data_IF_082855194384
#
_entry.id   IF_082855194384
#
_cell.length_a   1.000
_cell.length_b   1.000
_cell.length_c   1.000
_cell.angle_alpha   90.00
_cell.angle_beta   90.00
_cell.angle_gamma   90.00
#
_symmetry.space_group_name_H-M   'P 1'
#
loop_
_entity.id
_entity.type
_entity.pdbx_description
1 polymer ?
#
# COMPACT_ATOMS: atom_id res chain seq x y z
N UNK A 1 8.78 8.84 -15.03
CA UNK A 1 8.19 7.70 -14.74
C UNK A 1 7.71 6.73 -15.69
N UNK A 2 6.67 7.62 -15.60
CA UNK A 2 5.36 7.36 -16.56
C UNK A 2 5.36 8.51 -18.22
N UNK A 3 6.43 8.61 -18.42
CA UNK A 3 6.34 9.92 -19.53
C UNK A 3 5.56 9.38 -20.39
N UNK A 4 4.45 10.34 -21.12
CA UNK A 4 3.68 10.37 -22.51
C UNK A 4 2.41 9.12 -22.20
N UNK A 5 2.62 8.97 -20.59
CA UNK A 5 1.14 8.67 -20.40
C UNK A 5 0.22 9.01 -18.95
N UNK A 6 -0.73 10.19 -19.31
CA UNK A 6 -1.13 11.60 -18.39
C UNK A 6 -2.05 11.05 -17.56
N UNK A 7 -2.74 9.91 -18.22
CA UNK A 7 -3.87 8.94 -17.52
C UNK A 7 -3.82 7.74 -16.35
N UNK A 8 -3.00 7.43 -16.97
CA UNK A 8 -2.25 5.98 -16.15
C UNK A 8 -1.09 6.93 -15.29
N UNK A 9 -0.83 8.25 -15.15
CA UNK A 9 0.11 8.75 -14.11
C UNK A 9 -0.98 9.06 -12.94
N UNK A 10 -1.98 9.68 -13.48
CA UNK A 10 -3.30 9.94 -12.95
C UNK A 10 -3.82 9.19 -11.72
N UNK A 11 -4.04 8.26 -12.25
CA UNK A 11 -4.54 6.49 -12.10
C UNK A 11 -3.81 5.96 -10.40
N UNK A 12 -2.49 6.27 -10.82
CA UNK A 12 -2.12 5.34 -9.97
C UNK A 12 -1.63 6.16 -9.07
N UNK A 13 -1.45 7.82 -9.17
CA UNK A 13 -1.22 9.00 -8.01
C UNK A 13 -2.47 8.54 -7.71
N UNK A 14 -4.34 8.46 -7.70
CA UNK A 14 -5.39 8.48 -7.32
C UNK A 14 -5.29 7.10 -6.37
N UNK A 15 -4.84 6.17 -6.45
CA UNK A 15 -4.54 4.49 -6.62
C UNK A 15 -3.89 5.10 -4.98
N UNK A 16 -2.57 5.84 -5.31
CA UNK A 16 -1.68 5.81 -3.85
C UNK A 16 -2.24 6.71 -3.15
N UNK A 17 -2.77 8.02 -3.32
CA UNK A 17 -3.69 8.73 -2.30
C UNK A 17 -4.66 7.88 -1.88
N UNK A 18 -5.68 7.55 -2.37
CA UNK A 18 -6.83 6.47 -1.64
C UNK A 18 -5.82 5.06 -0.71
N UNK A 19 -4.91 4.44 -1.11
CA UNK A 19 -4.88 4.01 -0.13
C UNK A 19 -3.56 4.69 1.24
N UNK A 20 -3.51 5.58 1.10
CA UNK A 20 -2.96 6.48 1.83
C UNK A 20 -3.86 6.54 3.02
N UNK A 21 -5.31 7.22 2.14
CA UNK A 21 -6.02 7.76 3.20
C UNK A 21 -6.98 6.71 4.09
N UNK A 22 -6.75 5.51 3.43
CA UNK A 22 -7.43 4.31 3.83
C UNK A 22 -6.34 4.07 5.47
N UNK A 23 -5.14 4.37 5.08
CA UNK A 23 -4.37 3.66 5.94
C UNK A 23 -4.08 4.52 7.18
N UNK A 24 -4.19 5.97 6.90
CA UNK A 24 -4.39 6.61 8.21
C UNK A 24 -5.62 6.76 8.37
N UNK A 25 -7.03 6.32 7.76
CA UNK A 25 -7.92 6.16 8.72
C UNK A 25 -8.41 4.60 9.41
N UNK A 26 -7.29 3.59 9.12
CA UNK A 26 -6.44 2.85 9.96
C UNK A 26 -6.41 2.92 11.32
N UNK A 27 -5.22 3.86 11.32
CA UNK A 27 -4.55 4.31 12.13
C UNK A 27 -5.54 5.12 13.35
N UNK A 28 -6.30 5.59 13.04
CA UNK A 28 -7.51 6.75 13.91
C UNK A 28 -7.96 5.76 14.59
N UNK A 29 -8.64 4.30 13.50
CA UNK A 29 -9.44 3.32 14.35
C UNK A 29 -8.38 2.81 15.00
N UNK A 30 -7.36 2.24 15.00
CA UNK A 30 -6.48 1.58 16.14
C UNK A 30 -6.41 1.89 17.61
N UNK A 31 -5.74 3.20 17.12
CA UNK A 31 -5.90 4.68 18.38
C UNK A 31 -7.06 4.58 19.27
N UNK A 32 -8.28 4.89 18.12
CA UNK A 32 -9.33 5.04 19.40
C UNK A 32 -9.79 3.78 19.65
N UNK A 33 -9.61 2.43 19.27
CA UNK A 33 -9.73 1.34 19.69
C UNK A 33 -8.52 1.10 21.13
N UNK A 34 -7.29 1.61 21.09
CA UNK A 34 -6.61 1.02 22.07
C UNK A 34 -6.81 1.95 23.20
N UNK A 35 -7.33 3.04 23.20
CA UNK A 35 -7.42 4.25 24.31
C UNK A 35 -9.02 4.18 24.83
N UNK A 36 -9.89 3.27 24.36
CA UNK A 36 -10.82 2.93 24.61
C UNK A 36 -11.12 1.37 25.39
N UNK A 37 -10.16 0.65 24.92
CA UNK A 37 -10.80 -0.88 25.60
C UNK A 37 -9.10 -1.26 26.25
N UNK A 38 -7.93 -0.70 26.32
CA UNK A 38 -6.71 -1.49 26.98
C UNK A 38 -5.94 -0.37 27.60
N UNK A 39 -5.73 -0.02 28.87
CA UNK A 39 -5.03 1.16 28.95
C UNK A 39 -3.23 0.28 29.05
N UNK A 40 -2.67 0.46 28.11
CA UNK A 40 -1.13 0.50 27.54
C UNK A 40 -0.23 -0.69 28.76
N UNK A 41 -0.97 -1.97 28.92
CA UNK A 41 -0.62 -2.95 29.77
C UNK A 41 -0.31 -4.03 29.39
N UNK A 42 -0.82 -4.97 28.40
CA UNK A 42 -0.69 -5.86 28.13
C UNK A 42 -0.42 -6.53 26.40
N UNK A 43 -0.24 -7.78 26.45
CA UNK A 43 0.56 -8.23 24.82
C UNK A 43 -0.28 -7.84 23.67
N UNK A 44 -1.38 -7.38 23.77
CA UNK A 44 -2.33 -7.03 22.93
C UNK A 44 -1.82 -5.77 22.20
N UNK A 45 -1.43 -5.58 23.46
CA UNK A 45 -0.64 -3.47 23.32
C UNK A 45 0.41 -3.61 21.84
N UNK A 46 1.01 -4.66 21.97
CA UNK A 46 2.10 -4.68 20.88
C UNK A 46 2.03 -4.96 19.83
N UNK A 47 0.73 -5.80 19.57
CA UNK A 47 0.41 -6.10 18.05
C UNK A 47 -0.61 -5.04 17.61
N UNK A 48 -1.57 -4.45 18.13
CA UNK A 48 -1.88 -2.94 17.82
C UNK A 48 -0.93 -2.09 17.59
N UNK A 49 -0.08 -1.45 18.37
CA UNK A 49 1.14 -0.77 18.48
C UNK A 49 1.92 -0.69 17.16
N UNK A 50 2.26 -2.19 16.79
CA UNK A 50 2.74 -2.61 15.72
C UNK A 50 2.10 -2.17 14.14
N UNK A 51 0.78 -2.58 14.18
CA UNK A 51 0.09 -1.99 13.60
C UNK A 51 -0.39 -0.23 13.19
N UNK A 52 -0.51 0.28 14.48
CA UNK A 52 -0.36 1.55 13.86
C UNK A 52 1.13 2.09 13.40
N UNK A 53 2.18 1.80 13.69
CA UNK A 53 3.22 1.87 12.89
C UNK A 53 3.55 0.80 11.69
N UNK A 54 2.84 0.48 11.61
CA UNK A 54 2.73 -0.67 10.22
C UNK A 54 2.17 0.57 9.17
N UNK A 55 0.85 0.99 10.15
CA UNK A 55 -0.07 1.79 9.07
C UNK A 55 0.19 3.24 8.79
N UNK A 56 1.21 3.93 9.68
CA UNK A 56 1.48 5.05 9.24
C UNK A 56 2.67 4.86 8.41
N UNK A 57 3.50 3.71 8.58
CA UNK A 57 4.77 3.49 7.40
C UNK A 57 3.90 3.44 6.18
N UNK A 58 2.95 2.71 6.20
CA UNK A 58 2.48 2.65 5.18
C UNK A 58 1.54 3.93 4.02
N UNK A 59 0.79 4.98 5.06
CA UNK A 59 0.76 6.01 4.41
C UNK A 59 1.79 6.59 3.88
N UNK A 60 2.91 6.91 5.04
CA UNK A 60 4.05 7.69 4.21
C UNK A 60 4.82 7.32 2.79
N UNK A 61 4.61 5.87 2.70
CA UNK A 61 5.29 5.08 1.91
C UNK A 61 4.28 5.20 0.12
N UNK A 62 3.28 5.28 0.77
CA UNK A 62 1.97 5.30 -0.59
C UNK A 62 1.65 6.69 -0.92
N UNK A 63 2.62 7.99 -0.59
CA UNK A 63 2.10 9.42 -0.22
C UNK A 63 3.74 9.80 -0.97
N UNK A 64 4.83 9.33 -0.79
CA UNK A 64 6.31 9.39 -1.39
C UNK A 64 6.07 8.59 -2.81
N UNK A 65 5.63 7.52 -2.87
CA UNK A 65 5.60 6.63 -3.78
C UNK A 65 4.66 7.31 -5.02
N UNK A 66 3.19 8.35 -4.91
CA UNK A 66 2.86 9.13 -5.53
C UNK A 66 3.30 10.00 -5.82
N UNK A 67 4.22 10.87 -5.15
CA UNK A 67 5.48 12.19 -5.53
C UNK A 67 6.31 11.29 -6.50
N UNK A 68 7.11 9.98 -6.57
CA UNK A 68 7.73 9.03 -7.61
C UNK A 68 6.77 8.83 -9.12
N UNK A 69 5.70 9.56 -8.89
CA UNK A 69 4.84 9.00 -10.54
C UNK A 69 5.14 9.90 -11.48
N UNK A 70 5.59 11.44 -10.70
CA UNK A 70 6.00 12.73 -11.52
C UNK A 70 7.04 12.76 -11.71
N UNK A 71 7.73 11.86 -11.12
CA UNK A 71 9.77 12.34 -10.94
C UNK A 71 10.10 11.51 -11.97
N UNK A 72 11.29 11.73 -12.96
CA UNK A 72 12.05 10.58 -13.57
C UNK A 72 13.21 9.97 -12.88
N UNK A 73 13.09 8.76 -12.45
CA UNK A 73 13.84 8.07 -11.62
C UNK A 73 14.78 7.38 -12.56
N UNK A 74 15.75 6.89 -11.93
CA UNK A 74 16.53 6.24 -12.62
C UNK A 74 16.37 4.81 -12.46
N UNK A 75 16.88 3.66 -13.22
CA UNK A 75 16.66 2.61 -13.69
C UNK A 75 16.45 1.95 -12.08
N UNK A 76 17.67 2.09 -11.20
CA UNK A 76 17.71 1.37 -9.57
C UNK A 76 16.49 1.82 -8.91
N UNK A 77 16.21 3.43 -8.47
CA UNK A 77 14.89 3.85 -8.30
C UNK A 77 13.82 3.01 -8.88
N UNK A 78 14.03 3.10 -9.89
CA UNK A 78 12.45 2.31 -10.63
C UNK A 78 12.17 1.29 -9.65
N UNK A 79 12.96 -0.36 -9.43
CA UNK A 79 13.32 -1.13 -9.01
C UNK A 79 13.16 -0.88 -7.27
N UNK A 80 13.56 -0.22 -6.72
CA UNK A 80 13.02 0.27 -5.38
C UNK A 80 11.41 0.69 -5.63
N UNK A 81 11.18 1.58 -6.61
CA UNK A 81 10.05 2.23 -6.27
C UNK A 81 8.57 1.02 -6.83
N UNK A 82 8.90 -0.28 -7.05
CA UNK A 82 7.96 -1.39 -7.52
C UNK A 82 8.11 -2.18 -6.29
N UNK A 83 9.76 -2.36 -5.70
CA UNK A 83 9.57 -3.15 -4.43
C UNK A 83 8.42 -2.89 -3.29
N UNK A 84 8.70 -1.34 -3.62
CA UNK A 84 7.84 -0.82 -2.51
C UNK A 84 6.41 -0.53 -2.54
N UNK A 85 5.96 -0.65 -4.03
CA UNK A 85 4.84 -0.74 -4.02
C UNK A 85 4.19 -2.33 -4.11
N UNK A 86 5.17 -3.30 -4.14
CA UNK A 86 4.80 -4.53 -3.38
C UNK A 86 4.52 -4.80 -1.69
N UNK A 87 5.61 -4.18 -1.50
CA UNK A 87 5.85 -4.11 -0.37
C UNK A 87 4.89 -3.39 1.20
N UNK A 88 4.48 -2.52 0.35
CA UNK A 88 3.03 -1.69 0.85
C UNK A 88 1.66 -2.08 0.93
N UNK A 89 1.43 -2.37 -0.39
CA UNK A 89 0.48 -3.86 -1.06
C UNK A 89 0.36 -4.65 0.32
N UNK A 90 1.11 -5.18 0.40
CA UNK A 90 1.22 -6.77 1.08
C UNK A 90 0.90 -6.23 2.53
N UNK A 91 1.49 -4.94 3.31
CA UNK A 91 1.81 -4.79 4.39
C UNK A 91 0.00 -4.18 4.94
N UNK A 92 -0.26 -3.62 3.82
CA UNK A 92 -1.70 -3.35 4.26
C UNK A 92 -2.45 -4.10 4.72
N UNK A 93 -2.41 -5.47 3.81
CA UNK A 93 -3.65 -6.64 3.64
C UNK A 93 -3.27 -7.18 5.14
N UNK A 94 -1.75 -7.43 5.24
CA UNK A 94 -1.73 -8.15 6.79
C UNK A 94 -1.92 -7.51 7.83
N UNK A 95 -1.78 -5.63 8.34
CA UNK A 95 -2.17 -5.58 9.29
C UNK A 95 -3.88 -5.33 9.07
N UNK A 96 -4.31 -5.10 7.70
CA UNK A 96 -6.02 -5.03 7.89
C UNK A 96 -6.48 -6.61 8.57
N UNK A 97 -6.03 -8.13 7.95
CA UNK A 97 -6.30 -8.90 8.29
C UNK A 97 -6.01 -9.21 9.56
N UNK A 98 -4.87 -8.97 10.41
CA UNK A 98 -4.35 -9.39 11.80
C UNK A 98 -5.67 -7.95 12.07
N UNK A 99 -6.14 -6.86 11.75
CA UNK A 99 -7.15 -6.38 12.99
C UNK A 99 -8.61 -6.06 12.49
N UNK A 100 -8.89 -7.25 11.43
CA UNK A 100 -10.05 -7.65 10.89
C UNK A 100 -11.23 -7.42 11.99
N UNK A 101 -11.55 -7.56 12.67
CA UNK A 101 -12.54 -7.57 13.97
C UNK A 101 -12.87 -6.01 14.23
N UNK A 102 -11.76 -5.17 14.45
CA UNK A 102 -11.87 -3.54 14.57
C UNK A 102 -12.80 -2.86 13.94
N UNK A 103 -12.91 -2.89 12.45
CA UNK A 103 -13.74 -1.96 11.95
C UNK A 103 -13.77 -2.51 9.98
N UNK A 104 -15.17 -1.83 10.21
CA UNK A 104 -15.55 -2.23 8.07
C UNK A 104 -14.39 -1.64 6.81
N UNK A 105 -13.32 -0.62 7.97
CA UNK A 105 -12.42 -0.25 7.12
C UNK A 105 -11.32 -1.07 6.51
N UNK A 106 -11.51 -1.77 7.33
CA UNK A 106 -10.14 -2.98 7.40
C UNK A 106 -10.20 -3.76 6.03
N UNK A 107 -11.69 -4.06 5.92
CA UNK A 107 -12.34 -5.24 4.68
C UNK A 107 -12.07 -3.68 2.92
N UNK A 108 -11.98 -2.65 3.47
CA UNK A 108 -11.55 -1.88 2.49
C UNK A 108 -9.62 -1.75 2.30
N UNK A 109 -9.31 -2.24 2.92
CA UNK A 109 -8.04 -2.09 3.11
C UNK A 109 -7.02 -3.35 2.48
N UNK A 110 -8.02 -4.31 2.53
CA UNK A 110 -7.78 -5.79 2.26
C UNK A 110 -7.76 -5.97 0.38
N UNK A 111 -8.98 -4.98 0.28
CA UNK A 111 -9.56 -5.21 -0.89
C UNK A 111 -8.72 -4.23 -1.94
N UNK A 112 -8.32 -3.21 -0.98
CA UNK A 112 -7.26 -2.00 -1.95
C UNK A 112 -5.86 -2.65 -2.28
N UNK A 113 -5.33 -3.39 -1.29
CA UNK A 113 -4.24 -3.67 -1.33
C UNK A 113 -4.29 -5.16 -2.08
N UNK A 114 -5.00 -6.21 -2.37
CA UNK A 114 -5.00 -7.26 -2.68
C UNK A 114 -5.28 -6.40 -4.56
N UNK A 115 -6.08 -6.07 -4.77
CA UNK A 115 -5.96 -4.75 -5.98
C UNK A 115 -4.61 -4.88 -6.15
N UNK A 116 -4.24 -4.13 -5.74
CA UNK A 116 -2.89 -3.51 -6.03
C UNK A 116 -1.76 -4.43 -6.05
N UNK A 117 -1.64 -5.21 -5.46
CA UNK A 117 -0.65 -6.41 -5.72
C UNK A 117 -1.46 -7.46 -7.18
N UNK A 118 -2.40 -7.89 -7.62
CA UNK A 118 -3.05 -8.44 -8.54
C UNK A 118 -2.58 -7.48 -9.81
N UNK A 119 -2.85 -6.27 -9.67
CA UNK A 119 -2.26 -5.14 -10.84
C UNK A 119 -0.90 -5.40 -10.82
N UNK A 120 -0.06 -5.18 -10.41
CA UNK A 120 1.73 -5.32 -10.39
C UNK A 120 1.91 -6.45 -10.41
N UNK A 121 1.19 -7.48 -10.28
CA UNK A 121 1.51 -9.26 -10.68
C UNK A 121 1.38 -9.31 -12.24
N UNK A 122 0.00 -8.35 -12.43
CA UNK A 122 -0.35 -8.19 -13.71
C UNK A 122 0.44 -7.74 -14.75
N UNK A 123 0.73 -6.66 -14.70
CA UNK A 123 1.67 -5.44 -15.42
C UNK A 123 3.29 -6.35 -15.52
N UNK A 124 3.56 -6.80 -14.43
CA UNK A 124 4.87 -7.91 -14.84
C UNK A 124 5.08 -8.61 -15.47
N UNK A 125 3.76 -9.49 -15.39
CA UNK A 125 3.54 -10.82 -16.68
C UNK A 125 3.39 -10.38 -17.71
N UNK A 126 2.60 -9.54 -18.39
CA UNK A 126 2.18 -9.03 -19.35
C UNK A 126 3.67 -8.17 -20.09
N UNK A 127 4.62 -7.11 -19.21
CA UNK A 127 5.99 -6.99 -19.83
C UNK A 127 6.72 -8.03 -20.01
N UNK A 128 6.70 -9.08 -19.22
CA UNK A 128 7.73 -10.42 -19.12
C UNK A 128 7.23 -11.10 -20.73
N UNK A 129 5.84 -11.32 -21.01
CA UNK A 129 5.46 -11.92 -22.32
C UNK A 129 5.44 -11.26 -23.30
N UNK A 130 5.54 -9.44 -23.72
CA UNK A 130 5.91 -8.95 -24.48
C UNK A 130 7.48 -8.86 -24.75
N UNK A 131 8.05 -9.18 -23.69
CA UNK A 131 9.91 -9.68 -24.08
C UNK A 131 10.40 -10.99 -24.59
N UNK A 132 9.36 -11.84 -24.42
CA UNK A 132 9.47 -13.00 -25.09
C UNK A 132 8.95 -13.37 -26.66
N UNK A 133 7.71 -12.19 -26.90
CA UNK A 133 7.30 -12.33 -28.00
C UNK A 133 8.24 -11.72 -28.94
N UNK A 134 8.72 -10.95 -28.91
CA UNK A 134 10.04 -10.26 -29.49
C UNK A 134 11.13 -10.92 -29.89
N UNK A 135 11.06 -11.91 -29.20
CA UNK A 135 12.66 -12.75 -29.47
C UNK A 135 12.27 -14.18 -30.17
N UNK A 136 10.77 -14.30 -31.16
CA UNK A 136 10.63 -15.58 -31.74
C UNK A 136 10.52 -14.69 -33.12
#
# INVERSE_FOLDING_TARGET
>A
MYNGRPFLQIFIFLKKFLIATVALQLVFSLIVTNIQEFPISDNRNLISTISIYTAIFIALLNTFQGICVFVDVNRLFRIIYVISCYLSNALIVTVCVVNLQISNFMYAGIIAGAIGLALLSYEFYTKRSAMFDESN
#
